data_IF_112880911844
#
_entry.id   IF_112880911844
#
_cell.length_a   1.000
_cell.length_b   1.000
_cell.length_c   1.000
_cell.angle_alpha   90.00
_cell.angle_beta   90.00
_cell.angle_gamma   90.00
#
_symmetry.space_group_name_H-M   'P 1'
#
loop_
_entity.id
_entity.type
_entity.pdbx_description
1 polymer ?
#
# COMPACT_ATOMS: atom_id res chain seq x y z
N UNK A 1 23.31 -60.37 -1.87
CA UNK A 1 22.36 -59.38 -2.31
C UNK A 1 21.80 -58.27 -1.96
N UNK A 2 22.37 -57.41 -1.29
CA UNK A 2 21.89 -56.20 -0.19
C UNK A 2 22.57 -54.84 -0.77
N UNK A 3 22.57 -54.38 -2.06
CA UNK A 3 23.12 -53.14 -2.02
C UNK A 3 22.33 -51.87 -3.25
N UNK A 4 20.99 -52.71 -3.10
CA UNK A 4 20.13 -51.42 -3.46
C UNK A 4 19.29 -51.00 -2.38
N UNK A 5 19.11 -51.29 -1.15
CA UNK A 5 18.40 -50.34 -0.17
C UNK A 5 18.83 -49.31 0.05
N UNK A 6 20.31 -49.13 0.50
CA UNK A 6 21.09 -47.67 1.25
C UNK A 6 21.01 -47.10 0.66
N UNK A 7 21.27 -46.73 -0.79
CA UNK A 7 21.21 -45.89 -1.90
C UNK A 7 19.85 -44.97 -1.94
N UNK A 8 18.39 -45.99 -1.88
CA UNK A 8 16.60 -45.35 -1.44
C UNK A 8 16.78 -44.66 -0.37
N UNK A 9 17.10 -44.80 0.82
CA UNK A 9 16.73 -44.24 1.70
C UNK A 9 18.08 -43.37 1.78
N UNK A 10 19.00 -43.33 1.49
CA UNK A 10 19.69 -42.06 0.78
C UNK A 10 19.21 -40.74 0.26
N UNK A 11 18.19 -41.32 -0.88
CA UNK A 11 17.67 -40.72 -1.85
C UNK A 11 16.18 -40.25 -1.04
N UNK A 12 15.76 -40.72 -0.59
CA UNK A 12 14.27 -40.06 0.02
C UNK A 12 15.07 -39.02 1.12
N UNK A 13 15.76 -39.35 2.49
CA UNK A 13 16.32 -38.40 2.79
C UNK A 13 16.92 -37.23 2.56
N UNK A 14 17.26 -36.91 1.16
CA UNK A 14 17.94 -36.16 0.29
C UNK A 14 16.63 -35.04 -0.04
N UNK A 15 15.41 -35.95 -0.89
CA UNK A 15 14.44 -35.47 -0.84
C UNK A 15 13.89 -34.53 -0.38
N UNK A 16 13.14 -35.23 1.18
CA UNK A 16 12.52 -34.54 2.25
C UNK A 16 13.61 -33.14 3.10
N UNK A 17 14.57 -33.49 2.55
CA UNK A 17 15.98 -32.33 3.32
C UNK A 17 15.42 -30.90 2.12
N UNK A 18 15.44 -31.72 1.20
CA UNK A 18 15.39 -30.35 -0.10
C UNK A 18 14.25 -30.00 0.00
N UNK A 19 12.93 -30.44 0.03
CA UNK A 19 11.37 -30.32 0.35
C UNK A 19 11.26 -29.31 1.96
N UNK A 20 12.38 -30.01 2.54
CA UNK A 20 12.16 -28.65 3.85
C UNK A 20 13.29 -27.81 4.06
N UNK A 21 14.18 -27.11 2.85
CA UNK A 21 14.57 -26.37 2.40
C UNK A 21 14.31 -25.29 1.89
N UNK A 22 13.10 -25.91 0.66
CA UNK A 22 12.31 -24.87 -0.31
C UNK A 22 10.96 -24.17 0.22
N UNK A 23 10.73 -24.59 1.88
CA UNK A 23 9.62 -23.62 2.89
C UNK A 23 10.36 -22.72 3.38
N UNK A 24 11.06 -22.50 3.56
CA UNK A 24 12.44 -21.80 4.60
C UNK A 24 12.54 -20.65 3.79
N UNK A 25 11.83 -20.31 2.33
CA UNK A 25 12.67 -18.72 1.62
C UNK A 25 11.02 -18.62 1.00
N UNK A 26 9.99 -18.57 1.64
CA UNK A 26 8.91 -17.31 1.82
C UNK A 26 9.04 -16.40 2.93
N UNK A 27 9.67 -16.21 3.70
CA UNK A 27 9.77 -15.23 4.56
C UNK A 27 9.93 -14.26 4.04
N UNK A 28 8.95 -13.37 3.64
CA UNK A 28 8.77 -11.83 3.55
C UNK A 28 9.85 -11.23 2.41
N UNK A 29 9.41 -11.95 1.14
CA UNK A 29 9.26 -11.32 -0.25
C UNK A 29 7.72 -10.39 0.42
N UNK A 30 8.04 -9.77 1.39
CA UNK A 30 6.86 -8.85 0.89
C UNK A 30 7.11 -7.61 0.18
N UNK A 31 6.43 -8.31 -1.49
CA UNK A 31 6.23 -7.71 -2.13
C UNK A 31 5.41 -6.26 -1.75
N UNK A 32 6.08 -5.17 -1.81
CA UNK A 32 5.36 -3.97 -1.42
C UNK A 32 4.39 -3.14 -2.52
N UNK A 33 3.40 -4.66 -2.81
CA UNK A 33 1.99 -4.41 -3.86
C UNK A 33 1.75 -3.66 -2.62
N UNK A 34 1.35 -2.19 -3.12
CA UNK A 34 0.49 -1.32 -1.99
C UNK A 34 -0.98 -2.40 -2.91
N UNK A 35 -2.47 -1.94 -2.10
CA UNK A 35 -3.50 -2.76 -2.81
C UNK A 35 -3.93 -1.45 -3.19
N UNK A 36 -4.50 -1.47 -4.38
CA UNK A 36 -4.69 -0.42 -5.25
C UNK A 36 -6.15 -0.82 -4.85
N UNK A 37 -6.69 0.40 -3.89
CA UNK A 37 -8.37 0.53 -4.01
C UNK A 37 -8.70 1.72 -3.83
N UNK A 38 -10.51 1.97 -4.21
CA UNK A 38 -11.12 3.54 -4.22
C UNK A 38 -11.06 3.79 -2.71
N UNK A 39 -11.77 5.17 -2.35
CA UNK A 39 -12.14 5.59 -0.77
C UNK A 39 -13.09 4.80 -0.43
N UNK A 40 -13.52 4.51 -1.05
CA UNK A 40 -15.23 3.85 -0.88
C UNK A 40 -15.26 2.20 -0.49
N UNK A 41 -14.29 1.23 -1.19
CA UNK A 41 -13.05 0.36 -1.13
C UNK A 41 -12.49 0.54 0.35
N UNK A 42 -11.60 0.77 0.38
CA UNK A 42 -10.95 1.68 2.01
C UNK A 42 -11.87 1.61 2.76
N UNK A 43 -12.40 2.71 2.84
CA UNK A 43 -13.66 3.29 3.92
C UNK A 43 -14.16 1.38 4.82
N UNK A 44 -14.59 0.64 3.51
CA UNK A 44 -15.14 -0.12 4.16
C UNK A 44 -13.90 -1.65 4.85
N UNK A 45 -12.87 -1.60 4.42
CA UNK A 45 -11.61 -2.67 4.76
C UNK A 45 -10.98 -2.13 5.72
N UNK A 46 -10.26 -0.62 5.66
CA UNK A 46 -9.66 0.23 6.66
C UNK A 46 -9.91 -0.21 8.10
N UNK A 47 -8.73 -1.67 7.95
CA UNK A 47 -9.07 -1.38 9.54
C UNK A 47 -7.21 -0.87 9.86
N UNK A 48 -6.84 -0.10 11.45
CA UNK A 48 -5.74 0.32 11.16
C UNK A 48 -4.33 -0.56 11.43
N UNK A 49 -4.22 -0.92 9.89
CA UNK A 49 -2.56 -2.10 10.21
C UNK A 49 -1.64 -1.29 9.36
N UNK A 50 -0.58 -2.53 9.51
CA UNK A 50 0.47 -1.57 8.64
C UNK A 50 1.12 -2.03 7.26
N UNK A 51 -0.51 -2.20 6.84
CA UNK A 51 -0.52 -2.80 4.93
C UNK A 51 -1.00 -1.28 4.56
N UNK A 52 0.20 -0.94 3.33
CA UNK A 52 0.58 -0.24 2.79
C UNK A 52 -1.05 -0.04 1.85
N UNK A 53 -1.60 1.23 1.07
CA UNK A 53 -3.18 0.96 0.28
C UNK A 53 -2.35 2.35 -0.44
N UNK A 54 -2.67 1.65 -1.91
CA UNK A 54 -2.78 3.00 -2.69
C UNK A 54 -3.86 3.75 -3.08
N UNK A 55 -4.48 4.40 -3.52
CA UNK A 55 -5.71 5.37 -2.88
C UNK A 55 -5.54 6.16 -4.20
N UNK A 56 -6.81 6.18 -4.86
CA UNK A 56 -7.38 7.44 -6.03
C UNK A 56 -8.57 7.76 -5.82
N UNK A 57 -8.19 8.99 -5.73
CA UNK A 57 -9.35 10.23 -5.88
C UNK A 57 -9.72 11.35 -6.03
N UNK A 58 -10.00 12.33 -5.57
CA UNK A 58 -10.63 13.87 -6.13
C UNK A 58 -9.76 14.73 -4.98
N UNK A 59 -9.01 15.68 -4.96
CA UNK A 59 -8.48 16.35 -3.94
C UNK A 59 -9.81 17.32 -3.54
N UNK A 60 -10.16 17.34 -2.57
CA UNK A 60 -11.57 18.30 -1.98
C UNK A 60 -11.11 19.61 -2.29
N UNK A 61 -12.16 20.48 -2.97
CA UNK A 61 -11.59 22.14 -3.12
C UNK A 61 -11.32 22.68 -1.33
N UNK A 62 -10.44 23.51 -1.44
CA UNK A 62 -10.46 24.23 -0.27
C UNK A 62 -10.02 23.46 0.93
N UNK A 63 -9.44 21.78 0.86
CA UNK A 63 -9.29 20.73 2.28
C UNK A 63 -7.67 20.90 2.30
N UNK A 64 -6.72 21.75 1.39
CA UNK A 64 -5.48 21.58 0.92
C UNK A 64 -4.96 22.69 2.46
N UNK A 65 -4.22 22.28 3.38
CA UNK A 65 -3.53 22.87 4.52
C UNK A 65 -2.35 22.46 4.32
N UNK A 66 -1.51 23.86 3.65
CA UNK A 66 0.22 23.48 4.04
C UNK A 66 0.92 23.93 5.51
N UNK A 67 0.67 22.78 5.88
CA UNK A 67 1.74 22.92 7.66
C UNK A 67 3.22 23.31 7.02
N UNK A 68 3.59 24.49 7.18
CA UNK A 68 4.96 24.47 6.89
C UNK A 68 5.73 24.33 8.06
N UNK A 69 5.37 24.60 9.18
CA UNK A 69 6.09 24.12 10.31
C UNK A 69 6.40 22.92 10.70
N UNK A 70 5.72 22.22 10.20
CA UNK A 70 5.62 20.71 10.28
C UNK A 70 6.42 20.16 8.83
N UNK A 71 6.23 20.94 8.30
CA UNK A 71 7.05 20.05 6.66
C UNK A 71 5.69 18.78 5.77
N UNK A 72 4.41 19.07 6.63
CA UNK A 72 3.68 18.38 5.82
C UNK A 72 2.40 18.96 4.90
N UNK A 73 2.28 18.40 4.02
CA UNK A 73 0.47 18.54 3.31
C UNK A 73 -0.40 18.04 4.20
N UNK A 74 -1.02 18.71 4.29
CA UNK A 74 -2.42 17.38 4.71
C UNK A 74 -3.98 18.28 4.07
N UNK A 75 -4.46 17.26 2.91
CA UNK A 75 -5.75 17.73 2.19
C UNK A 75 -6.15 16.38 2.27
N UNK A 76 -7.89 16.61 2.05
CA UNK A 76 -8.92 15.59 1.79
C UNK A 76 -8.75 15.16 0.23
N UNK A 77 -8.84 13.32 0.24
CA UNK A 77 -9.33 13.09 -1.02
C UNK A 77 -10.94 12.28 -0.88
N UNK A 78 -11.35 12.83 -1.89
CA UNK A 78 -12.63 12.50 -2.01
C UNK A 78 -12.86 11.00 -3.20
N UNK A 79 -14.09 10.30 -3.04
CA UNK A 79 -14.30 9.07 -3.90
C UNK A 79 -14.60 10.15 -4.65
N UNK A 80 -14.75 9.17 -6.49
CA UNK A 80 -15.62 9.68 -7.30
C UNK A 80 -17.07 9.65 -7.60
N UNK A 81 -17.43 8.42 -6.63
CA UNK A 81 -18.77 7.11 -6.68
C UNK A 81 -20.01 8.28 -5.66
N UNK A 82 -18.64 8.51 -4.12
CA UNK A 82 -19.54 8.99 -2.93
C UNK A 82 -19.14 10.10 -2.26
N UNK A 83 -19.72 10.55 -1.51
CA UNK A 83 -19.52 11.95 -1.15
C UNK A 83 -17.97 11.26 0.42
N UNK A 84 -17.52 10.06 0.36
CA UNK A 84 -16.56 9.52 1.09
C UNK A 84 -15.37 10.66 0.99
N UNK A 85 -14.87 10.87 2.39
CA UNK A 85 -13.54 11.54 2.53
C UNK A 85 -12.85 10.88 2.93
N UNK A 86 -11.16 10.88 2.48
CA UNK A 86 -9.88 10.26 3.46
C UNK A 86 -9.36 11.62 3.51
N UNK A 87 -8.90 11.57 4.78
CA UNK A 87 -8.00 12.49 5.47
C UNK A 87 -6.34 12.33 5.23
N UNK A 88 -5.56 12.61 3.79
CA UNK A 88 -4.11 12.42 3.43
C UNK A 88 -3.07 13.32 4.12
N UNK A 89 -1.71 12.44 4.84
CA UNK A 89 -0.99 13.18 5.43
C UNK A 89 0.23 13.29 4.52
N UNK A 90 0.97 14.27 4.40
CA UNK A 90 2.33 14.13 2.56
C UNK A 90 3.47 14.83 3.59
N UNK A 91 4.52 14.03 3.68
CA UNK A 91 5.88 14.96 3.94
C UNK A 91 6.43 15.81 2.71
N UNK A 92 6.18 16.70 1.93
CA UNK A 92 6.61 17.00 0.97
C UNK A 92 5.84 18.44 0.80
N UNK A 93 6.39 18.51 -0.76
CA UNK A 93 6.01 19.67 -1.27
C UNK A 93 4.66 19.56 -2.22
N UNK A 94 3.76 20.08 -2.22
CA UNK A 94 2.54 19.57 -2.93
C UNK A 94 3.31 19.54 -4.64
N UNK A 95 3.09 19.15 -5.50
CA UNK A 95 3.59 19.32 -7.52
C UNK A 95 2.66 20.13 -7.49
N UNK A 96 2.91 21.08 -8.31
CA UNK A 96 1.77 22.45 -9.28
C UNK A 96 1.10 21.73 -9.72
N UNK A 97 -0.10 21.86 -9.14
CA UNK A 97 -2.09 21.10 -8.82
C UNK A 97 -2.77 21.93 -9.54
N UNK A 98 -3.53 21.93 -10.58
CA UNK A 98 -5.01 23.27 -10.20
C UNK A 98 -5.90 21.68 -9.64
N UNK A 99 -6.10 22.23 -8.60
CA UNK A 99 -6.66 21.49 -7.34
C UNK A 99 -8.09 21.68 -8.32
N UNK A 100 -8.88 20.24 -8.59
CA UNK A 100 -10.43 20.55 -8.89
C UNK A 100 -10.47 19.69 -10.38
N UNK A 101 -8.85 20.25 -11.14
CA UNK A 101 -8.90 19.34 -12.71
C UNK A 101 -8.07 18.48 -12.60
N UNK A 102 -7.78 17.67 -11.40
CA UNK A 102 -6.63 16.70 -11.64
C UNK A 102 -7.33 15.46 -10.42
N UNK A 103 -7.06 14.38 -10.91
CA UNK A 103 -6.92 13.21 -9.80
C UNK A 103 -5.80 13.02 -9.10
N UNK A 104 -5.64 12.37 -7.98
CA UNK A 104 -4.18 12.06 -6.87
C UNK A 104 -4.76 10.57 -7.07
N UNK A 105 -3.18 10.09 -7.22
CA UNK A 105 -3.06 9.17 -6.61
C UNK A 105 -2.32 9.16 -5.42
N UNK A 106 -2.51 8.80 -4.00
CA UNK A 106 -1.57 8.60 -2.97
C UNK A 106 -1.11 7.41 -2.52
N UNK A 107 -0.36 6.81 -1.94
CA UNK A 107 0.17 5.65 -1.46
C UNK A 107 1.13 5.95 -0.40
N UNK A 108 0.45 5.19 0.79
CA UNK A 108 0.79 5.30 2.35
C UNK A 108 0.28 4.14 2.97
N UNK A 109 0.72 4.27 4.51
CA UNK A 109 -0.03 3.50 5.71
C UNK A 109 -1.04 4.42 6.61
N UNK A 110 -2.33 3.43 6.85
CA UNK A 110 -3.22 3.70 7.38
C UNK A 110 -2.92 3.74 9.03
N UNK A 111 -3.06 4.88 9.37
CA UNK A 111 -2.91 5.85 10.90
C UNK A 111 -4.07 5.38 11.62
N UNK A 112 -3.55 4.94 13.18
CA UNK A 112 -4.37 4.86 14.07
C UNK A 112 -5.36 6.22 13.96
N UNK A 113 -4.83 7.29 13.65
CA UNK A 113 -5.77 8.40 13.92
C UNK A 113 -6.55 8.81 12.73
N UNK A 114 -6.83 7.33 12.05
CA UNK A 114 -8.00 8.01 10.89
C UNK A 114 -7.51 8.67 9.61
N UNK A 115 -6.31 8.41 9.39
CA UNK A 115 -5.68 9.69 8.61
C UNK A 115 -4.75 8.57 8.08
N UNK A 116 -4.36 8.31 6.32
CA UNK A 116 -3.20 8.14 5.78
C UNK A 116 -2.35 8.60 5.54
N UNK A 117 -1.23 8.46 5.99
CA UNK A 117 0.36 8.98 5.86
C UNK A 117 1.13 8.47 4.56
N UNK A 118 0.44 9.03 3.99
CA UNK A 118 0.94 8.98 2.06
C UNK A 118 2.60 9.70 2.12
N UNK A 119 3.55 8.46 1.70
CA UNK A 119 4.95 8.79 1.44
C UNK A 119 5.71 8.93 0.12
N UNK A 120 3.73 8.59 -0.42
CA UNK A 120 3.92 9.09 -2.15
C UNK A 120 2.74 9.60 -3.14
N UNK A 121 2.56 10.42 -3.71
CA UNK A 121 1.80 10.98 -4.55
C UNK A 121 2.48 11.69 -5.75
N UNK A 122 0.92 11.42 -6.54
CA UNK A 122 0.79 11.52 -8.26
C UNK A 122 -0.05 12.33 -8.43
N UNK A 123 -0.30 13.32 -9.03
CA UNK A 123 -1.20 14.13 -9.59
C UNK A 123 -1.60 13.15 -11.39
N UNK A 124 -2.60 13.07 -11.32
CA UNK A 124 -3.03 12.26 -12.60
C UNK A 124 -4.59 13.23 -13.29
N UNK A 125 -3.92 13.67 -14.68
CA UNK A 125 -4.78 14.94 -15.38
C UNK A 125 -6.45 13.66 -15.67
N UNK A 126 -7.35 14.95 -15.54
CA UNK A 126 -8.83 14.63 -15.73
C UNK A 126 -8.82 14.72 -17.54
N UNK A 127 -8.81 14.26 -17.90
CA UNK A 127 -9.25 14.71 -19.60
C UNK A 127 -10.50 14.69 -20.05
#
# INVERSE_FOLDING_TARGET
MVLGIKNVVFLWLAILLFLGLTTISLTDARSYHGRYVTVDEFATVAEACSDRWMIQGEIVANSLAHRPQDGYLEFKVKSSQTDLTLKIVYPGKFPELNVGESWVMVEGIYSIEQRLLADRLWVIPKD
#
